data_IF_645326443503
#
_entry.id   IF_645326443503
#
_cell.length_a   1.000
_cell.length_b   1.000
_cell.length_c   1.000
_cell.angle_alpha   90.00
_cell.angle_beta   90.00
_cell.angle_gamma   90.00
#
_symmetry.space_group_name_H-M   'P 1'
#
loop_
_entity.id
_entity.type
_entity.pdbx_description
1 polymer ?
#
# COMPACT_ATOMS: atom_id res chain seq x y z
N UNK A 1 -30.52 -62.40 35.57
CA UNK A 1 -31.90 -62.46 34.23
C UNK A 1 -31.25 -60.94 33.95
N UNK A 2 -30.60 -60.18 32.63
CA UNK A 2 -30.54 -59.35 32.28
C UNK A 2 -30.83 -59.55 30.41
N UNK A 3 -31.73 -58.11 30.24
CA UNK A 3 -31.77 -57.70 29.13
C UNK A 3 -31.18 -55.89 29.39
N UNK A 4 -30.00 -55.91 28.47
CA UNK A 4 -29.65 -55.52 27.14
C UNK A 4 -30.46 -54.36 26.70
N UNK A 5 -30.45 -53.12 27.13
CA UNK A 5 -30.43 -51.75 25.66
C UNK A 5 -29.33 -50.69 25.79
N UNK A 6 -28.75 -50.77 24.35
CA UNK A 6 -27.28 -50.39 24.38
C UNK A 6 -27.60 -48.75 24.58
N UNK A 7 -26.78 -47.63 25.06
CA UNK A 7 -26.57 -46.13 25.07
C UNK A 7 -25.20 -46.17 25.70
N UNK A 8 -24.32 -45.87 24.16
CA UNK A 8 -22.92 -45.70 23.58
C UNK A 8 -22.93 -44.57 24.48
N UNK A 9 -21.29 -44.32 24.95
CA UNK A 9 -20.73 -42.49 24.99
C UNK A 9 -19.52 -43.16 25.24
N UNK A 10 -18.72 -43.75 24.22
CA UNK A 10 -17.26 -43.58 23.82
C UNK A 10 -16.58 -42.16 23.95
N UNK A 11 -16.37 -41.66 24.79
CA UNK A 11 -15.88 -39.73 24.37
C UNK A 11 -14.09 -39.93 24.61
N UNK A 12 -13.58 -40.64 23.62
CA UNK A 12 -12.19 -39.91 23.18
C UNK A 12 -11.95 -38.38 22.90
N UNK A 13 -11.77 -37.86 23.90
CA UNK A 13 -10.50 -36.55 23.48
C UNK A 13 -9.44 -36.67 23.40
N UNK A 14 -8.96 -37.20 22.57
CA UNK A 14 -7.41 -36.98 22.28
C UNK A 14 -6.90 -35.53 22.00
N UNK A 15 -7.40 -34.05 22.45
CA UNK A 15 -7.37 -33.04 21.63
C UNK A 15 -5.41 -32.88 21.60
N UNK A 16 -4.63 -33.32 20.07
CA UNK A 16 -3.61 -33.20 19.74
C UNK A 16 -3.51 -31.72 19.72
N UNK A 17 -2.70 -31.15 20.34
CA UNK A 17 -2.70 -29.76 20.09
C UNK A 17 -0.78 -29.73 19.20
N UNK A 18 -1.24 -29.30 18.11
CA UNK A 18 -0.46 -29.42 17.21
C UNK A 18 -0.14 -28.21 17.29
N UNK A 19 0.48 -27.33 18.17
CA UNK A 19 1.45 -26.51 18.34
C UNK A 19 2.17 -26.34 16.77
N UNK A 20 2.10 -25.63 15.62
CA UNK A 20 2.89 -25.58 14.47
C UNK A 20 3.81 -24.38 15.42
N UNK A 21 5.07 -24.70 15.93
CA UNK A 21 6.69 -24.33 15.92
C UNK A 21 6.76 -23.85 14.97
N UNK A 22 6.51 -22.53 14.63
CA UNK A 22 7.07 -21.91 13.27
C UNK A 22 8.86 -21.79 13.70
N UNK A 23 9.16 -22.75 13.24
CA UNK A 23 10.70 -23.25 13.16
C UNK A 23 10.97 -22.14 12.20
N UNK A 24 11.90 -21.32 12.79
CA UNK A 24 12.39 -19.79 12.06
C UNK A 24 13.59 -20.99 11.63
N UNK A 25 13.27 -21.33 9.91
CA UNK A 25 15.07 -22.32 9.71
C UNK A 25 16.56 -21.48 10.55
N UNK A 26 17.50 -22.58 10.60
CA UNK A 26 18.63 -22.21 11.34
C UNK A 26 18.88 -20.33 10.41
N UNK A 27 19.70 -19.35 11.15
CA UNK A 27 20.08 -18.16 10.19
C UNK A 27 21.05 -18.71 8.89
N UNK A 28 20.53 -18.22 8.45
CA UNK A 28 21.62 -18.59 6.91
C UNK A 28 23.00 -18.38 7.63
N UNK A 29 23.79 -19.50 8.03
CA UNK A 29 25.57 -19.28 7.57
C UNK A 29 25.87 -18.12 7.25
N UNK A 30 26.94 -17.45 8.09
CA UNK A 30 27.81 -16.15 7.18
C UNK A 30 28.26 -16.86 5.42
N UNK A 31 27.40 -16.31 5.00
CA UNK A 31 27.33 -17.18 3.30
C UNK A 31 28.41 -15.71 2.54
N UNK A 32 29.23 -16.38 2.10
CA UNK A 32 29.86 -15.89 1.07
C UNK A 32 29.34 -15.15 0.32
N UNK A 33 29.25 -13.93 0.04
CA UNK A 33 28.33 -13.43 -1.19
C UNK A 33 29.26 -12.92 -2.42
N UNK A 34 29.12 -13.54 -3.82
CA UNK A 34 29.78 -13.01 -4.91
C UNK A 34 29.70 -12.30 -5.57
N UNK A 35 28.26 -11.83 -5.56
CA UNK A 35 27.62 -10.67 -6.24
C UNK A 35 26.62 -9.83 -5.47
N UNK A 36 26.36 -8.61 -6.11
CA UNK A 36 25.33 -7.67 -5.51
C UNK A 36 24.04 -7.35 -6.81
N UNK A 37 23.04 -6.89 -6.48
CA UNK A 37 21.80 -7.03 -6.87
C UNK A 37 21.34 -5.63 -6.88
N UNK A 38 20.78 -5.12 -8.19
CA UNK A 38 20.00 -4.03 -8.35
C UNK A 38 18.81 -4.04 -8.60
N UNK A 39 17.97 -3.34 -7.93
CA UNK A 39 16.38 -3.49 -8.16
C UNK A 39 16.38 -1.92 -8.52
N UNK A 40 15.44 -1.57 -9.81
CA UNK A 40 15.34 -0.81 -10.40
C UNK A 40 14.09 -0.46 -11.09
N UNK A 41 13.09 0.41 -11.41
CA UNK A 41 12.55 1.06 -12.45
C UNK A 41 13.10 1.49 -13.64
N UNK A 42 12.16 1.80 -15.25
CA UNK A 42 12.90 2.44 -16.17
C UNK A 42 12.09 3.35 -16.69
N UNK A 43 12.83 5.06 -16.60
CA UNK A 43 12.39 6.01 -17.28
C UNK A 43 13.25 7.05 -18.00
N UNK A 44 12.77 7.39 -18.98
CA UNK A 44 13.45 8.49 -20.20
C UNK A 44 12.78 9.79 -20.00
N UNK A 45 13.50 11.01 -20.13
CA UNK A 45 12.98 12.25 -20.03
C UNK A 45 11.56 12.21 -21.18
N UNK A 46 12.10 11.55 -22.41
CA UNK A 46 10.67 11.58 -23.18
C UNK A 46 9.68 10.49 -22.79
N UNK A 47 9.77 9.71 -22.15
CA UNK A 47 9.09 8.43 -21.69
C UNK A 47 9.09 7.62 -22.26
N UNK A 48 9.56 7.60 -23.43
CA UNK A 48 9.80 6.39 -24.07
C UNK A 48 10.52 5.04 -24.10
N UNK A 49 11.12 5.20 -23.11
CA UNK A 49 11.88 4.07 -22.25
C UNK A 49 11.43 3.57 -20.65
N UNK A 50 10.06 4.40 -20.48
CA UNK A 50 9.70 4.32 -18.82
C UNK A 50 8.90 3.03 -18.60
N UNK A 51 9.31 1.96 -17.75
CA UNK A 51 8.57 0.91 -17.12
C UNK A 51 8.58 0.91 -15.76
N UNK A 52 7.38 0.80 -15.15
CA UNK A 52 7.34 1.06 -14.19
C UNK A 52 6.72 -0.49 -13.15
N UNK A 53 7.58 -1.41 -13.90
CA UNK A 53 7.93 -2.93 -13.48
C UNK A 53 9.25 -3.04 -12.22
N UNK A 54 9.09 -3.86 -11.69
CA UNK A 54 10.25 -4.19 -11.01
C UNK A 54 11.01 -4.55 -12.55
N UNK A 55 12.06 -4.37 -12.46
CA UNK A 55 13.65 -4.71 -13.09
C UNK A 55 14.90 -4.98 -11.87
N UNK A 56 15.90 -6.12 -12.53
CA UNK A 56 17.08 -6.44 -11.74
C UNK A 56 17.89 -6.42 -12.39
N UNK A 57 18.99 -5.99 -11.86
CA UNK A 57 20.30 -6.41 -12.75
C UNK A 57 21.48 -6.95 -11.72
N UNK A 58 22.45 -7.56 -12.13
CA UNK A 58 23.50 -8.23 -10.83
C UNK A 58 25.02 -7.64 -11.43
N UNK A 59 25.84 -7.38 -10.21
CA UNK A 59 27.29 -7.43 -10.54
C UNK A 59 28.02 -7.99 -9.62
N UNK A 60 29.52 -8.53 -10.33
CA UNK A 60 30.26 -8.95 -9.86
C UNK A 60 31.50 -7.70 -8.54
N UNK A 61 31.28 -6.89 -9.41
CA UNK A 61 32.15 -5.86 -8.59
C UNK A 61 31.54 -4.36 -8.06
N UNK A 62 30.03 -4.34 -8.54
CA UNK A 62 29.56 -3.33 -7.67
C UNK A 62 29.59 -2.33 -8.84
N UNK A 63 30.12 -2.41 -9.88
CA UNK A 63 30.59 -1.42 -10.68
C UNK A 63 29.90 -1.38 -12.56
N UNK A 64 30.20 -2.98 -13.06
CA UNK A 64 29.16 -3.49 -13.88
C UNK A 64 28.30 -4.26 -13.75
N UNK A 65 27.14 -3.59 -14.56
CA UNK A 65 25.77 -4.04 -14.65
C UNK A 65 25.32 -4.92 -15.86
N UNK A 66 24.59 -5.96 -15.17
CA UNK A 66 24.07 -6.49 -16.27
C UNK A 66 22.47 -6.65 -16.14
N UNK A 67 21.39 -6.29 -16.86
CA UNK A 67 20.31 -6.57 -16.50
C UNK A 67 19.98 -8.19 -16.75
N UNK A 68 18.92 -8.36 -15.63
CA UNK A 68 18.43 -10.13 -16.38
C UNK A 68 17.30 -9.49 -16.67
N UNK A 69 16.40 -11.00 -17.15
CA UNK A 69 15.29 -10.97 -18.05
C UNK A 69 15.44 -10.53 -18.90
N UNK A 70 16.23 -9.82 -19.76
CA UNK A 70 16.72 -9.09 -21.42
C UNK A 70 16.20 -7.89 -21.27
N UNK A 71 15.75 -7.37 -20.03
CA UNK A 71 15.37 -5.79 -19.14
C UNK A 71 14.10 -6.39 -19.16
N UNK A 72 13.59 -6.77 -19.10
CA UNK A 72 11.61 -6.89 -19.33
C UNK A 72 11.89 -6.56 -17.67
N UNK A 73 10.71 -6.27 -17.39
CA UNK A 73 10.31 -6.51 -15.62
C UNK A 73 10.15 -7.72 -15.37
N UNK A 74 10.61 -8.06 -13.56
CA UNK A 74 10.36 -9.44 -13.52
C UNK A 74 8.97 -9.58 -12.73
N UNK A 75 8.39 -8.42 -12.02
CA UNK A 75 7.18 -8.59 -12.05
C UNK A 75 6.46 -7.51 -12.19
N UNK A 76 5.49 -6.57 -12.10
CA UNK A 76 4.73 -5.15 -11.69
C UNK A 76 3.50 -5.44 -10.92
N UNK A 77 3.46 -4.16 -10.32
CA UNK A 77 2.15 -4.51 -9.55
C UNK A 77 0.61 -4.14 -10.40
N UNK A 78 -0.54 -5.21 -9.53
CA UNK A 78 -1.53 -5.28 -10.23
C UNK A 78 -2.61 -4.26 -9.36
N UNK A 79 -2.07 -3.52 -8.47
CA UNK A 79 -3.06 -2.87 -8.04
C UNK A 79 -2.45 -1.74 -7.78
N UNK A 80 -3.46 -0.92 -6.94
CA UNK A 80 -3.05 0.93 -6.76
C UNK A 80 -2.65 1.58 -8.42
N UNK A 81 -1.89 2.51 -8.07
CA UNK A 81 -1.14 3.31 -9.29
C UNK A 81 -1.34 2.37 -10.66
N UNK A 82 -0.59 1.08 -10.17
CA UNK A 82 -0.30 0.06 -11.61
C UNK A 82 1.07 -0.06 -11.76
N UNK A 83 1.81 1.29 -11.22
CA UNK A 83 3.41 1.53 -11.40
C UNK A 83 3.75 1.51 -10.26
N UNK A 84 5.27 1.64 -9.95
CA UNK A 84 6.38 1.26 -8.76
C UNK A 84 7.21 2.12 -8.94
N UNK A 85 7.62 2.90 -8.44
CA UNK A 85 9.14 3.62 -7.92
C UNK A 85 9.68 3.06 -7.14
N UNK A 86 11.26 3.32 -6.91
CA UNK A 86 12.30 3.36 -5.95
C UNK A 86 11.76 1.54 -4.85
N UNK A 87 12.42 0.60 -5.97
CA UNK A 87 12.37 -0.44 -5.02
C UNK A 87 13.56 -1.05 -3.86
N UNK A 88 13.18 -1.11 -2.91
CA UNK A 88 13.44 -2.24 -2.13
C UNK A 88 13.96 -3.27 -1.98
N UNK A 89 14.76 -4.09 -1.67
CA UNK A 89 15.39 -5.44 -1.55
C UNK A 89 15.94 -6.00 -0.28
N UNK A 90 15.27 -6.55 0.78
CA UNK A 90 15.25 -6.75 2.26
C UNK A 90 15.63 -8.25 2.30
N UNK A 91 16.68 -9.11 2.54
CA UNK A 91 16.66 -10.29 2.48
C UNK A 91 16.75 -10.58 4.60
N UNK A 92 15.90 -11.33 4.44
CA UNK A 92 15.35 -11.49 5.84
C UNK A 92 16.48 -13.11 6.24
N UNK A 93 16.84 -12.84 7.44
CA UNK A 93 17.58 -13.96 7.89
C UNK A 93 17.38 -15.45 7.57
N UNK A 94 16.22 -15.79 7.04
CA UNK A 94 16.01 -17.10 6.30
C UNK A 94 16.57 -17.54 5.24
N UNK A 95 17.38 -16.23 4.56
CA UNK A 95 17.67 -16.08 3.72
C UNK A 95 17.47 -15.49 2.08
N UNK A 96 15.83 -16.00 2.33
CA UNK A 96 14.69 -15.20 1.52
C UNK A 96 14.52 -13.75 1.33
N UNK A 97 13.66 -12.99 0.30
CA UNK A 97 13.54 -11.32 0.16
C UNK A 97 12.16 -11.26 0.27
N UNK A 98 12.39 -10.12 0.69
CA UNK A 98 11.29 -9.17 0.63
C UNK A 98 11.29 -8.13 -0.33
N UNK A 99 10.61 -7.25 -1.16
CA UNK A 99 10.95 -6.30 -1.94
C UNK A 99 9.69 -5.48 -1.95
N UNK A 100 10.49 -4.11 -1.40
CA UNK A 100 9.18 -2.80 -1.41
C UNK A 100 8.94 -2.24 -2.48
N UNK A 101 8.32 -1.25 -2.95
CA UNK A 101 8.55 -0.30 -3.64
C UNK A 101 7.22 0.96 -3.42
N UNK A 102 7.36 2.21 -4.17
CA UNK A 102 6.59 3.00 -3.58
C UNK A 102 5.30 3.04 -4.93
N UNK A 103 4.26 3.02 -4.63
CA UNK A 103 3.14 2.85 -5.28
C UNK A 103 3.18 4.23 -6.22
N UNK A 104 3.70 4.17 -7.22
CA UNK A 104 3.64 5.59 -8.17
C UNK A 104 3.69 5.13 -9.60
N UNK A 105 2.60 5.69 -10.70
CA UNK A 105 2.90 5.63 -11.88
C UNK A 105 3.46 6.97 -12.15
N UNK A 106 4.40 6.98 -12.95
CA UNK A 106 4.71 8.27 -13.91
C UNK A 106 5.79 9.67 -12.68
N UNK A 107 5.58 10.59 -12.58
CA UNK A 107 6.08 11.39 -12.59
C UNK A 107 5.20 12.71 -11.66
N UNK A 108 3.89 12.31 -11.65
CA UNK A 108 2.91 13.00 -10.79
C UNK A 108 3.47 13.17 -9.58
N UNK A 109 4.58 13.55 -8.51
CA UNK A 109 4.63 13.51 -7.53
C UNK A 109 4.28 14.51 -6.01
N UNK A 110 3.38 14.94 -6.93
CA UNK A 110 2.09 15.34 -5.86
C UNK A 110 1.22 14.61 -6.20
N UNK A 111 1.04 13.13 -6.61
CA UNK A 111 -0.18 12.03 -5.90
C UNK A 111 -0.09 12.21 -4.48
N UNK A 112 -0.81 12.23 -3.87
CA UNK A 112 -1.05 11.47 -2.29
C UNK A 112 -1.56 10.48 -2.20
N UNK A 113 -0.47 9.00 -2.08
CA UNK A 113 -0.49 8.03 -2.16
C UNK A 113 0.06 7.07 -0.89
N UNK A 114 -0.59 6.33 0.34
CA UNK A 114 -0.42 6.29 1.02
C UNK A 114 0.15 4.66 1.45
N UNK A 115 0.08 4.15 0.20
CA UNK A 115 0.55 2.71 0.04
C UNK A 115 2.11 2.28 -0.74
N UNK A 116 2.66 1.33 -0.10
CA UNK A 116 3.54 0.29 -0.51
C UNK A 116 3.08 -0.65 -1.46
N UNK A 117 3.93 -1.06 -2.35
CA UNK A 117 3.62 -2.38 -2.97
C UNK A 117 4.58 -3.16 -2.51
N UNK A 118 4.62 -4.31 -2.25
CA UNK A 118 5.22 -5.63 -0.97
C UNK A 118 5.67 -7.36 -2.18
N UNK A 119 6.19 -7.91 -2.29
CA UNK A 119 6.36 -8.64 -3.06
C UNK A 119 7.25 -9.78 -1.94
N UNK A 120 7.50 -11.09 -1.23
CA UNK A 120 7.89 -12.13 -1.13
C UNK A 120 8.83 -12.95 -2.27
N UNK A 121 9.51 -13.28 -1.97
CA UNK A 121 10.85 -13.89 -3.10
C UNK A 121 11.79 -14.98 -2.39
N UNK A 122 11.60 -16.19 -2.69
CA UNK A 122 12.78 -16.94 -2.79
C UNK A 122 14.46 -16.99 -2.74
N UNK A 123 13.89 -16.46 -3.94
CA UNK A 123 15.73 -15.90 -5.16
C UNK A 123 15.51 -14.94 -5.80
N UNK A 124 15.13 -13.79 -5.81
CA UNK A 124 14.90 -13.11 -6.43
C UNK A 124 14.59 -13.00 -7.94
N UNK A 125 14.37 -14.35 -8.36
CA UNK A 125 14.13 -14.93 -9.60
C UNK A 125 12.22 -14.98 -9.73
N UNK A 126 11.48 -15.55 -8.78
CA UNK A 126 9.99 -15.36 -8.64
C UNK A 126 9.30 -14.71 -7.70
N UNK A 127 8.06 -13.88 -7.89
CA UNK A 127 8.15 -13.01 -6.84
C UNK A 127 6.60 -13.11 -6.46
N UNK A 128 6.13 -13.63 -5.24
CA UNK A 128 4.48 -13.86 -5.05
C UNK A 128 4.15 -13.36 -3.94
N UNK A 129 3.58 -13.29 -2.78
CA UNK A 129 2.78 -12.62 -1.93
C UNK A 129 2.29 -10.99 -2.15
N UNK A 130 1.90 -10.77 -3.42
CA UNK A 130 1.78 -9.25 -3.72
C UNK A 130 1.19 -8.66 -2.77
N UNK A 131 1.10 -7.68 -2.28
CA UNK A 131 -0.13 -6.79 -1.19
C UNK A 131 0.47 -5.25 -1.08
N UNK A 132 -0.15 -4.97 -0.89
CA UNK A 132 0.20 -3.23 -0.34
C UNK A 132 0.07 -2.87 0.80
N UNK A 133 0.88 -2.15 1.65
CA UNK A 133 0.96 -1.74 3.00
C UNK A 133 0.58 -0.47 3.21
N UNK A 134 -0.33 0.10 3.91
CA UNK A 134 -0.89 1.49 4.43
C UNK A 134 0.24 1.69 5.34
N UNK A 135 0.84 3.49 4.76
CA UNK A 135 1.80 3.63 5.76
C UNK A 135 1.38 4.41 6.87
N UNK A 136 -0.45 5.30 6.45
CA UNK A 136 -0.70 6.20 6.83
C UNK A 136 -2.31 6.64 6.54
N UNK A 137 -3.07 6.90 7.78
CA UNK A 137 -4.30 7.31 7.52
C UNK A 137 -4.54 8.83 6.66
N UNK A 138 -4.69 9.08 5.86
CA UNK A 138 -5.31 10.34 5.42
C UNK A 138 -6.13 10.70 6.12
N UNK A 139 -5.61 12.51 6.47
CA UNK A 139 -7.07 12.98 7.31
C UNK A 139 -8.29 13.32 6.18
N UNK A 140 -9.23 12.44 6.64
CA UNK A 140 -10.29 13.37 6.02
C UNK A 140 -10.67 15.15 6.23
N UNK A 141 -10.52 15.79 5.14
CA UNK A 141 -10.12 17.11 5.23
C UNK A 141 -11.54 17.41 5.24
N UNK A 142 -12.32 17.91 5.70
CA UNK A 142 -13.63 18.86 6.39
C UNK A 142 -14.27 19.28 4.58
N UNK A 143 -14.63 18.22 3.66
CA UNK A 143 -15.48 18.81 2.43
C UNK A 143 -17.26 18.57 3.14
N UNK A 144 -17.32 18.66 4.12
CA UNK A 144 -18.91 19.02 4.68
C UNK A 144 -19.27 19.72 5.70
N UNK A 145 -18.44 20.48 6.10
CA UNK A 145 -19.34 21.05 7.57
C UNK A 145 -19.17 23.60 7.46
N UNK A 146 -18.93 23.63 6.08
CA UNK A 146 -19.49 25.03 6.01
C UNK A 146 -20.72 25.02 4.92
N UNK A 147 -21.25 23.90 4.19
CA UNK A 147 -22.83 24.04 3.02
C UNK A 147 -23.60 24.44 3.93
N UNK A 148 -23.62 23.91 5.71
CA UNK A 148 -24.87 24.21 6.26
C UNK A 148 -25.81 25.74 7.29
N UNK A 149 -24.40 26.27 7.34
CA UNK A 149 -24.99 27.24 8.55
C UNK A 149 -24.50 28.67 7.93
N UNK A 150 -25.42 29.24 7.18
CA UNK A 150 -25.86 30.36 6.74
C UNK A 150 -27.07 30.40 5.87
N UNK A 151 -27.74 29.45 6.86
CA UNK A 151 -29.47 29.61 6.56
C UNK A 151 -29.80 29.58 7.58
N UNK A 152 -30.71 30.70 8.66
CA UNK A 152 -31.71 30.35 9.25
C UNK A 152 -31.49 31.23 10.63
N UNK A 153 -31.68 32.52 10.34
CA UNK A 153 -32.22 33.50 11.55
C UNK A 153 -33.53 34.59 11.26
N UNK A 154 -34.50 33.54 12.14
CA UNK A 154 -35.67 34.25 11.94
C UNK A 154 -36.13 35.32 12.79
N UNK A 155 -36.57 36.71 12.84
CA UNK A 155 -37.46 37.22 13.62
C UNK A 155 -37.08 38.27 14.42
N UNK A 156 -37.01 39.59 13.55
CA UNK A 156 -37.39 41.01 14.11
C UNK A 156 -38.21 41.67 13.39
N UNK A 157 -39.32 41.91 14.13
CA UNK A 157 -40.81 42.95 13.61
C UNK A 157 -40.52 44.24 12.78
N UNK A 158 -41.47 43.84 11.84
CA UNK A 158 -41.70 45.50 11.26
C UNK A 158 -42.43 46.83 12.10
N UNK A 159 -41.64 47.42 12.17
CA UNK A 159 -42.86 48.94 13.08
C UNK A 159 -42.93 49.42 11.87
N UNK A 160 -44.75 50.14 11.75
CA UNK A 160 -44.85 51.37 11.68
C UNK A 160 -44.91 52.27 10.37
N UNK A 161 -45.73 52.36 9.86
CA UNK A 161 -46.18 53.29 8.86
C UNK A 161 -46.30 54.73 9.82
N UNK A 162 -45.71 56.44 9.43
CA UNK A 162 -46.06 57.41 9.27
C UNK A 162 -45.66 57.93 8.22
N UNK A 163 -46.91 58.48 7.82
CA UNK A 163 -47.07 59.62 6.20
C UNK A 163 -46.78 60.86 6.87
N UNK A 164 -45.88 62.23 6.54
CA UNK A 164 -46.20 63.10 6.19
C UNK A 164 -45.34 63.75 4.96
N UNK A 165 -46.01 64.42 4.29
CA UNK A 165 -46.34 65.26 3.06
C UNK A 165 -45.23 66.33 2.61
N UNK A 166 -44.92 67.04 1.70
CA UNK A 166 -43.84 67.32 1.04
C UNK A 166 -43.79 68.74 1.03
N UNK A 167 -42.97 69.80 1.02
CA UNK A 167 -42.65 71.15 1.12
C UNK A 167 -41.36 71.57 0.77
N UNK A 168 -41.15 72.40 -0.89
CA UNK A 168 -40.02 72.42 -1.66
C UNK A 168 -39.77 73.69 -1.46
N UNK A 169 -38.14 74.39 -1.31
CA UNK A 169 -37.90 75.72 -2.26
C UNK A 169 -36.17 75.86 -1.69
N UNK A 170 -35.82 76.19 -3.12
CA UNK A 170 -34.92 76.92 -3.25
C UNK A 170 -33.55 77.47 -2.92
N UNK A 171 -32.50 77.43 -2.91
CA UNK A 171 -31.59 78.49 -3.87
C UNK A 171 -30.66 78.11 -4.37
#
# INVERSE_FOLDING_TARGET
>A
MIPRRRVLALLISVFTAAAAIVAHGPPAAAATYDAYVMAYFTESPSMTGANYGLHLAVSRDGLNWTPLNRNAPVTTPTAGTRGLRDPFVFRKQDGSFVVLATDLYGTDFSQNNQYLHVWDSADLRSFTGYRRIRMHTQRQGARGRERGERQRRPGAPMGGQRHRRPTPRVT
#
